data_IF_592120713250
#
_entry.id   IF_592120713250
#
_cell.length_a   1.000
_cell.length_b   1.000
_cell.length_c   1.000
_cell.angle_alpha   90.00
_cell.angle_beta   90.00
_cell.angle_gamma   90.00
#
_symmetry.space_group_name_H-M   'P 1'
#
loop_
_entity.id
_entity.type
_entity.pdbx_description
1 polymer ?
#
# COMPACT_ATOMS: atom_id res chain seq x y z
N UNK A 1 -20.10 -10.81 0.15
CA UNK A 1 -19.49 -10.12 -0.98
C UNK A 1 -18.14 -10.05 0.12
N UNK A 2 -16.97 -9.99 -0.03
CA UNK A 2 -15.54 -10.18 0.88
C UNK A 2 -15.33 -8.50 0.12
N UNK A 3 -14.80 -7.37 1.41
CA UNK A 3 -14.54 -6.19 1.02
C UNK A 3 -13.05 -6.22 1.35
N UNK A 4 -12.71 -5.22 0.75
CA UNK A 4 -10.92 -4.67 0.94
C UNK A 4 -10.48 -4.50 2.29
N UNK A 5 -11.30 -4.33 3.22
CA UNK A 5 -11.30 -4.16 4.61
C UNK A 5 -11.67 -5.13 5.19
N UNK A 6 -12.07 -6.01 5.04
CA UNK A 6 -12.00 -7.59 5.32
C UNK A 6 -10.38 -7.76 5.71
N UNK A 7 -10.44 -8.82 7.17
CA UNK A 7 -8.82 -9.38 7.59
C UNK A 7 -8.79 -10.28 6.72
N UNK A 8 -8.08 -10.46 6.01
CA UNK A 8 -7.51 -11.22 4.71
C UNK A 8 -6.69 -13.05 5.55
N UNK A 9 -6.28 -12.38 6.91
CA UNK A 9 -5.64 -13.53 7.84
C UNK A 9 -6.76 -14.51 7.81
N UNK A 10 -7.91 -13.94 8.80
CA UNK A 10 -8.70 -14.77 9.17
C UNK A 10 -10.24 -15.03 8.06
N UNK A 11 -9.94 -14.54 7.36
CA UNK A 11 -10.81 -14.67 6.14
C UNK A 11 -10.34 -14.93 5.07
N UNK A 12 -9.50 -15.46 5.10
CA UNK A 12 -9.01 -15.87 3.93
C UNK A 12 -9.64 -16.47 3.03
N UNK A 13 -10.18 -17.38 3.36
CA UNK A 13 -11.20 -18.11 2.23
C UNK A 13 -12.20 -17.60 1.70
N UNK A 14 -12.76 -16.34 2.14
CA UNK A 14 -13.57 -14.98 1.42
C UNK A 14 -13.12 -14.50 0.04
N UNK A 15 -11.66 -14.29 0.35
CA UNK A 15 -11.03 -13.74 -0.59
C UNK A 15 -10.72 -14.76 -1.85
N UNK A 16 -10.30 -15.95 -1.17
CA UNK A 16 -10.19 -17.04 -2.15
C UNK A 16 -11.09 -17.66 -3.04
N UNK A 17 -12.56 -17.73 -2.38
CA UNK A 17 -14.10 -18.09 -3.47
C UNK A 17 -14.16 -16.76 -3.58
N UNK A 18 -14.16 -15.59 -3.99
CA UNK A 18 -13.73 -14.13 -4.59
C UNK A 18 -12.41 -14.79 -6.18
N UNK A 19 -11.72 -15.68 -5.65
CA UNK A 19 -10.33 -15.30 -6.59
C UNK A 19 -9.37 -14.72 -6.40
N UNK A 20 -9.44 -14.00 -5.13
CA UNK A 20 -8.39 -12.85 -4.61
C UNK A 20 -7.61 -13.24 -4.10
N UNK A 21 -6.11 -13.35 -4.71
CA UNK A 21 -5.16 -13.70 -3.73
C UNK A 21 -4.77 -12.73 -2.70
N UNK A 22 -4.49 -13.24 -1.60
CA UNK A 22 -3.95 -12.31 -0.41
C UNK A 22 -3.00 -12.28 0.20
N UNK A 23 -2.18 -11.25 0.83
CA UNK A 23 -0.94 -11.18 1.52
C UNK A 23 -0.50 -12.28 2.61
N UNK A 24 0.77 -12.38 1.87
CA UNK A 24 1.36 -13.18 3.23
C UNK A 24 2.07 -12.90 4.59
N UNK A 25 1.82 -11.67 4.59
CA UNK A 25 2.42 -10.84 5.50
C UNK A 25 1.23 -10.32 6.53
N UNK A 26 1.94 -10.05 7.58
CA UNK A 26 0.70 -9.14 8.54
C UNK A 26 1.00 -7.69 8.50
N UNK A 27 -0.27 -6.59 7.67
CA UNK A 27 0.15 -5.47 7.50
C UNK A 27 0.21 -4.52 8.78
N UNK A 28 -0.39 -5.04 9.74
CA UNK A 28 -0.01 -4.19 10.84
C UNK A 28 1.28 -3.88 11.51
N UNK A 29 1.95 -5.50 11.32
CA UNK A 29 3.27 -5.79 11.79
C UNK A 29 4.47 -5.18 10.97
N UNK A 30 3.86 -5.20 9.28
CA UNK A 30 4.23 -4.24 8.29
C UNK A 30 4.35 -3.06 8.25
N UNK A 31 3.10 -2.00 9.13
CA UNK A 31 3.10 -0.68 8.99
C UNK A 31 4.39 -0.34 9.98
N UNK A 32 3.84 -0.91 11.86
CA UNK A 32 5.39 -1.04 12.23
C UNK A 32 6.10 -0.72 11.94
N UNK A 33 6.91 -1.78 11.16
CA UNK A 33 8.14 -2.08 10.81
C UNK A 33 8.50 -0.68 9.91
N UNK A 34 7.45 -0.29 9.24
CA UNK A 34 7.75 0.89 8.38
C UNK A 34 7.67 2.32 9.41
N UNK A 35 7.24 2.62 10.48
CA UNK A 35 6.95 3.55 10.93
C UNK A 35 8.39 3.00 12.10
N UNK A 36 9.06 2.33 12.02
CA UNK A 36 10.13 2.50 12.72
C UNK A 36 11.96 2.44 11.89
N UNK A 37 11.36 2.08 10.96
CA UNK A 37 12.76 1.92 9.80
C UNK A 37 11.69 1.66 8.63
N UNK A 38 11.75 3.25 8.08
CA UNK A 38 11.43 3.90 6.49
C UNK A 38 12.15 3.26 5.20
N UNK A 39 11.82 2.75 4.44
CA UNK A 39 12.51 2.25 3.43
C UNK A 39 12.71 3.12 2.07
N UNK A 40 10.94 3.14 2.00
CA UNK A 40 10.71 3.47 0.66
C UNK A 40 9.57 4.32 0.63
N UNK A 41 9.67 5.81 0.13
CA UNK A 41 8.57 6.80 -0.02
C UNK A 41 9.02 6.21 -1.25
N UNK A 42 7.46 6.74 -1.86
CA UNK A 42 7.24 6.97 -3.30
C UNK A 42 6.25 8.06 -3.73
N UNK A 43 6.99 9.26 -4.51
CA UNK A 43 6.48 10.39 -4.89
C UNK A 43 5.38 9.97 -6.04
N UNK A 44 3.84 10.05 -5.76
CA UNK A 44 3.03 9.84 -6.54
C UNK A 44 2.43 8.89 -6.77
N UNK A 45 0.92 8.78 -5.93
CA UNK A 45 0.16 7.72 -5.40
C UNK A 45 -0.63 7.22 -6.77
N UNK A 46 -0.51 7.44 -7.67
CA UNK A 46 -1.23 7.20 -9.26
C UNK A 46 -2.02 5.69 -9.67
N UNK A 47 -2.77 5.62 -10.79
CA UNK A 47 -2.88 4.21 -10.96
C UNK A 47 -1.31 3.61 -11.41
N UNK A 48 -1.11 4.01 -11.93
CA UNK A 48 0.72 3.52 -12.33
C UNK A 48 1.24 2.41 -11.29
N UNK A 49 1.38 3.35 -9.85
CA UNK A 49 2.15 3.06 -8.59
C UNK A 49 1.43 2.04 -8.30
N UNK A 50 0.01 1.95 -8.28
CA UNK A 50 -0.87 1.09 -7.55
C UNK A 50 -0.96 -0.52 -8.73
N UNK A 51 -0.93 -0.67 -9.70
CA UNK A 51 -0.93 -1.13 -10.71
C UNK A 51 0.49 -2.12 -10.41
N UNK A 52 1.95 -1.31 -10.31
CA UNK A 52 3.02 -1.50 -10.85
C UNK A 52 4.01 -1.93 -9.38
N UNK A 53 4.71 -0.59 -8.88
CA UNK A 53 5.47 -0.62 -8.10
C UNK A 53 5.16 -0.98 -6.42
N UNK A 54 3.53 -0.80 -6.34
CA UNK A 54 2.93 -1.35 -5.26
C UNK A 54 2.98 -2.82 -5.26
N UNK A 55 2.69 -3.59 -5.85
CA UNK A 55 2.68 -5.01 -6.72
C UNK A 55 4.41 -5.80 -6.49
N UNK A 56 4.99 -4.78 -6.96
CA UNK A 56 6.16 -5.16 -6.72
C UNK A 56 6.90 -5.16 -5.24
N UNK A 57 6.37 -4.61 -4.52
CA UNK A 57 6.70 -4.05 -2.89
C UNK A 57 5.63 -5.23 -2.55
N UNK A 58 4.34 -5.44 -2.88
CA UNK A 58 4.14 -6.72 -2.20
C UNK A 58 4.37 -8.10 -1.96
N UNK A 59 5.00 -8.67 -3.81
CA UNK A 59 5.61 -9.26 -3.79
C UNK A 59 7.22 -9.42 -3.01
N UNK A 60 7.57 -8.84 -2.72
CA UNK A 60 8.96 -8.55 -1.39
C UNK A 60 8.53 -8.70 -0.51
N UNK A 61 7.49 -8.24 0.70
CA UNK A 61 7.08 -8.50 1.37
C UNK A 61 6.22 -10.14 1.89
N UNK A 62 5.59 -10.65 0.77
CA UNK A 62 5.36 -11.82 0.49
C UNK A 62 6.65 -12.72 0.66
N UNK A 63 7.43 -12.54 0.10
CA UNK A 63 9.09 -13.52 -0.12
C UNK A 63 9.40 -13.00 0.86
N UNK A 64 9.39 -12.22 2.22
CA UNK A 64 10.03 -11.55 3.36
C UNK A 64 11.38 -11.16 2.95
N UNK A 65 11.54 -10.69 1.59
CA UNK A 65 13.00 -9.78 1.04
C UNK A 65 12.91 -8.44 1.60
N UNK A 66 11.53 -8.37 1.97
CA UNK A 66 11.11 -6.41 2.33
C UNK A 66 10.50 -6.98 3.93
N UNK A 67 10.69 -6.10 4.78
CA UNK A 67 9.96 -5.65 6.01
C UNK A 67 8.67 -4.97 6.42
N UNK A 68 9.10 -3.79 5.68
CA UNK A 68 9.17 -2.13 6.01
C UNK A 68 8.03 -2.20 4.37
N UNK A 69 6.74 -1.51 4.33
CA UNK A 69 6.24 -1.11 3.11
C UNK A 69 6.40 0.21 2.78
N UNK A 70 5.63 0.62 1.92
CA UNK A 70 5.74 1.72 0.86
C UNK A 70 4.93 2.93 1.81
N UNK A 71 5.78 3.94 1.77
CA UNK A 71 5.21 5.44 2.22
C UNK A 71 5.09 5.75 0.94
N UNK A 72 3.39 6.34 0.49
CA UNK A 72 3.37 6.97 -0.57
C UNK A 72 3.23 8.59 -0.29
N UNK A 73 3.64 9.47 -1.11
CA UNK A 73 3.66 10.80 -0.76
C UNK A 73 3.20 11.84 -2.03
N UNK A 74 1.77 12.79 -1.37
CA UNK A 74 1.58 13.74 -2.80
C UNK A 74 1.29 15.05 -2.60
N UNK A 75 1.92 15.63 -3.53
CA UNK A 75 1.99 17.34 -3.67
C UNK A 75 0.89 17.94 -3.98
N UNK A 76 0.11 17.11 -5.04
CA UNK A 76 -0.58 17.61 -5.98
C UNK A 76 -2.23 17.24 -5.70
N UNK A 77 -3.02 16.72 -4.57
CA UNK A 77 -3.90 16.61 -3.95
C UNK A 77 -4.21 16.10 -2.88
N UNK A 78 -4.37 16.73 -1.60
CA UNK A 78 -5.05 16.54 -0.60
C UNK A 78 -6.12 15.19 -0.49
N UNK A 79 -6.82 15.06 -1.50
CA UNK A 79 -7.93 14.41 -1.28
C UNK A 79 -7.62 13.06 -1.58
N UNK A 80 -6.59 12.71 -2.23
CA UNK A 80 -6.49 11.19 -2.45
C UNK A 80 -5.90 10.39 -1.92
N UNK A 81 -5.27 10.62 -0.78
CA UNK A 81 -4.63 10.07 0.58
C UNK A 81 -6.33 9.59 1.41
N UNK A 82 -7.34 10.59 1.30
CA UNK A 82 -8.50 10.67 2.12
C UNK A 82 -9.67 9.95 1.57
N UNK A 83 -9.51 9.72 -0.16
CA UNK A 83 -10.94 9.64 -0.60
C UNK A 83 -10.22 7.84 -1.43
N UNK A 84 -9.24 7.69 -1.58
CA UNK A 84 -8.50 6.31 -2.63
C UNK A 84 -7.83 5.39 -1.61
N UNK A 85 -7.06 6.23 -0.17
CA UNK A 85 -6.66 5.10 0.30
C UNK A 85 -7.12 4.85 1.44
N UNK A 86 -7.08 5.88 2.44
CA UNK A 86 -7.58 5.79 4.14
C UNK A 86 -9.01 5.31 4.24
N UNK A 87 -10.20 5.23 3.26
CA UNK A 87 -11.17 4.32 3.39
C UNK A 87 -11.45 3.32 3.38
N UNK A 88 -9.66 2.49 2.21
CA UNK A 88 -9.57 1.13 2.42
C UNK A 88 -8.41 0.28 3.32
N UNK A 89 -7.94 1.30 3.87
CA UNK A 89 -7.02 0.74 4.76
C UNK A 89 -5.39 0.41 4.13
N UNK A 90 -5.68 1.56 2.91
CA UNK A 90 -3.90 1.63 2.14
C UNK A 90 -3.79 0.47 1.17
N UNK A 91 -5.50 -0.30 1.23
CA UNK A 91 -5.42 -1.59 0.44
C UNK A 91 -5.60 -1.43 -1.04
N UNK A 92 -5.57 -2.25 -1.51
CA UNK A 92 -6.44 -1.76 -3.51
C UNK A 92 -6.56 -3.13 -3.60
N UNK A 93 -7.34 -3.61 -4.92
CA UNK A 93 -7.59 -4.36 -5.67
C UNK A 93 -6.70 -4.23 -6.68
N UNK A 94 -5.60 -5.12 -7.60
CA UNK A 94 -4.99 -5.06 -8.80
C UNK A 94 -5.37 -6.24 -9.54
N UNK A 95 -6.24 -6.00 -10.85
CA UNK A 95 -6.81 -6.73 -11.91
C UNK A 95 -5.79 -6.76 -12.84
N UNK A 96 -5.37 -8.07 -13.05
CA UNK A 96 -4.76 -7.79 -14.42
C UNK A 96 -5.44 -8.79 -15.75
N UNK A 97 -5.96 -8.00 -16.79
CA UNK A 97 -6.71 -9.19 -17.65
C UNK A 97 -5.69 -9.16 -18.93
N UNK A 98 -5.62 -10.90 -19.29
CA UNK A 98 -4.79 -11.50 -20.40
C UNK A 98 -5.35 -11.23 -21.46
N UNK A 99 -4.36 -11.32 -22.57
CA UNK A 99 -5.11 -11.08 -24.00
C UNK A 99 -6.06 -12.44 -24.22
N UNK A 100 -6.07 -13.64 -23.68
CA UNK A 100 -6.75 -14.47 -23.44
C UNK A 100 -8.54 -14.06 -22.84
N UNK A 101 -8.59 -13.39 -22.19
CA UNK A 101 -9.75 -12.90 -21.39
C UNK A 101 -9.45 -13.42 -19.63
N UNK A 102 -8.41 -14.42 -19.62
CA UNK A 102 -8.60 -14.38 -18.04
C UNK A 102 -8.05 -13.95 -17.03
N UNK A 103 -8.85 -13.38 -15.74
CA UNK A 103 -8.13 -12.23 -14.63
C UNK A 103 -7.34 -12.52 -13.76
N UNK A 104 -6.44 -12.27 -13.23
CA UNK A 104 -5.53 -12.32 -12.18
C UNK A 104 -5.95 -11.31 -10.96
N UNK A 105 -6.36 -11.09 -9.49
CA UNK A 105 -6.98 -10.88 -8.47
C UNK A 105 -5.97 -10.09 -7.60
N UNK A 106 -5.01 -9.56 -7.02
CA UNK A 106 -4.47 -9.92 -6.39
C UNK A 106 -4.90 -8.53 -4.99
N UNK A 107 -4.99 -8.57 -3.59
CA UNK A 107 -5.11 -7.72 -3.05
C UNK A 107 -3.92 -7.12 -2.74
N UNK A 108 -3.94 -5.81 -2.94
CA UNK A 108 -2.78 -5.34 -2.36
C UNK A 108 -2.41 -4.32 -1.39
N UNK A 109 -1.96 -4.87 -0.44
CA UNK A 109 -1.49 -4.16 1.06
C UNK A 109 -0.32 -3.53 1.37
N UNK A 110 0.76 -3.52 0.76
CA UNK A 110 1.89 -3.03 0.67
C UNK A 110 2.35 -1.45 1.17
N UNK A 111 0.83 -0.81 0.98
CA UNK A 111 1.02 0.59 1.04
C UNK A 111 0.97 0.80 2.76
N UNK A 112 1.96 1.28 3.74
CA UNK A 112 1.69 1.33 5.11
C UNK A 112 0.90 2.47 5.16
N UNK A 113 1.76 3.53 4.47
CA UNK A 113 0.99 4.93 4.44
C UNK A 113 0.78 5.84 3.15
N UNK A 114 -0.51 6.99 2.82
CA UNK A 114 -0.47 7.59 2.19
C UNK A 114 -0.39 9.41 2.49
N UNK A 115 0.46 9.86 2.28
CA UNK A 115 0.07 11.68 3.04
C UNK A 115 0.11 12.18 2.07
N UNK A 116 -0.45 13.42 2.45
CA UNK A 116 -0.10 14.84 1.03
C UNK A 116 0.77 15.35 1.77
N UNK A 117 1.94 15.93 1.24
CA UNK A 117 2.78 16.72 1.48
C UNK A 117 2.48 17.96 0.54
N UNK A 118 2.60 19.56 1.35
CA UNK A 118 3.19 20.62 0.65
C UNK A 118 3.78 21.57 1.61
N UNK A 119 4.51 22.24 0.99
CA UNK A 119 5.16 23.41 2.42
C UNK A 119 3.83 23.95 2.73
N UNK A 120 2.91 24.58 2.34
CA UNK A 120 1.68 24.94 3.01
C UNK A 120 0.71 24.22 3.80
N UNK A 121 1.27 23.35 3.52
CA UNK A 121 0.41 21.79 4.70
C UNK A 121 1.60 21.51 5.96
N UNK A 122 1.45 22.11 6.71
CA UNK A 122 2.80 22.09 7.74
C UNK A 122 2.78 20.72 8.47
N UNK A 123 1.94 20.04 8.64
CA UNK A 123 2.00 18.60 9.08
C UNK A 123 2.36 17.72 8.28
N UNK A 124 1.87 17.78 6.72
CA UNK A 124 2.71 17.07 5.72
C UNK A 124 4.38 16.91 5.79
N UNK A 125 4.32 18.58 5.48
CA UNK A 125 5.83 18.62 5.61
C UNK A 125 6.70 18.41 6.78
N UNK A 126 6.08 18.53 7.81
CA UNK A 126 7.32 17.94 8.87
C UNK A 126 7.04 16.19 8.81
N UNK A 127 6.32 16.00 8.94
CA UNK A 127 6.25 14.11 8.34
C UNK A 127 7.24 13.65 7.95
N UNK A 128 6.82 14.43 6.25
CA UNK A 128 8.15 14.08 5.16
C UNK A 128 9.04 13.86 5.97
N UNK A 129 9.81 15.32 6.21
CA UNK A 129 11.05 15.55 6.92
C UNK A 129 11.48 14.61 7.70
N UNK A 130 10.60 14.10 8.80
CA UNK A 130 10.85 13.15 9.79
C UNK A 130 11.17 11.95 9.58
N UNK A 131 10.28 11.58 8.38
CA UNK A 131 10.83 10.32 7.40
C UNK A 131 12.12 10.49 6.62
N UNK A 132 12.69 11.45 5.87
CA UNK A 132 13.96 11.21 5.40
C UNK A 132 15.10 11.96 6.25
N UNK A 133 14.71 12.10 7.44
CA UNK A 133 15.69 12.73 8.16
C UNK A 133 16.12 10.99 9.35
N UNK A 134 15.34 9.03 8.79
CA UNK A 134 15.93 8.12 8.95
C UNK A 134 16.92 7.58 8.45
N UNK A 135 17.79 6.76 9.07
CA UNK A 135 18.90 6.86 8.32
C UNK A 135 18.70 5.59 7.78
N UNK A 136 17.57 4.46 7.67
CA UNK A 136 16.62 3.84 7.23
C UNK A 136 16.52 4.01 5.45
N UNK A 137 16.89 5.01 5.05
CA UNK A 137 15.78 6.11 3.99
C UNK A 137 16.96 6.42 3.43
#
# INVERSE_FOLDING_TARGET
>A
MVKLTDDYRRDARLFKDAGITVPQYDQAAMKAATDAHPVWVHFGGGNLFRCFHAKVAQDLLDSGDLQSGIIVATTHSATIPKTIYAPYENRMLQVIVAPDGSMEKNLIASVAHALYYNRADPFGWFVLRAIFEQPSL
#
